data_IF_912116634904
#
_entry.id   IF_912116634904
#
_cell.length_a   1.000
_cell.length_b   1.000
_cell.length_c   1.000
_cell.angle_alpha   90.00
_cell.angle_beta   90.00
_cell.angle_gamma   90.00
#
_symmetry.space_group_name_H-M   'P 1'
#
loop_
_entity.id
_entity.type
_entity.pdbx_description
1 polymer ?
#
# COMPACT_ATOMS: atom_id res chain seq x y z
N UNK A 1 -5.69 9.91 7.89
CA UNK A 1 -4.22 9.66 6.67
C UNK A 1 -4.75 9.10 5.32
N UNK A 2 -3.96 9.32 4.61
CA UNK A 2 -3.86 9.28 3.25
C UNK A 2 -2.94 8.10 2.68
N UNK A 3 -2.99 6.91 2.19
CA UNK A 3 -2.25 5.80 1.46
C UNK A 3 -2.36 6.22 0.10
N UNK A 4 -0.51 6.03 -0.37
CA UNK A 4 -0.40 6.28 -1.03
C UNK A 4 0.64 5.06 -1.70
N UNK A 5 0.14 4.18 -2.97
CA UNK A 5 0.54 3.36 -3.22
C UNK A 5 1.19 3.09 -5.14
N UNK A 6 2.28 3.12 -5.00
CA UNK A 6 2.85 2.77 -6.40
C UNK A 6 3.27 1.34 -6.63
N UNK A 7 2.85 0.82 -7.65
CA UNK A 7 2.80 -0.65 -8.25
C UNK A 7 3.47 -0.63 -9.46
N UNK A 8 4.92 -1.21 -9.21
CA UNK A 8 6.00 -1.07 -10.34
C UNK A 8 6.04 -3.18 -10.81
N UNK A 9 7.08 -2.95 -11.97
CA UNK A 9 6.97 -4.22 -12.21
C UNK A 9 7.52 -5.06 -10.96
N UNK A 10 8.92 -4.71 -10.67
CA UNK A 10 9.44 -5.32 -9.43
C UNK A 10 9.07 -4.99 -7.65
N UNK A 11 8.74 -3.69 -7.94
CA UNK A 11 8.34 -3.75 -6.25
C UNK A 11 7.24 -2.74 -6.29
N UNK A 12 6.52 -2.85 -5.15
CA UNK A 12 5.21 -2.00 -4.55
C UNK A 12 6.23 -1.12 -3.43
N UNK A 13 5.83 0.28 -3.35
CA UNK A 13 6.46 1.46 -2.74
C UNK A 13 5.46 1.94 -1.99
N UNK A 14 5.03 1.72 -0.97
CA UNK A 14 3.62 2.01 -0.18
C UNK A 14 3.96 3.17 0.66
N UNK A 15 3.60 4.49 1.02
CA UNK A 15 3.30 5.59 1.98
C UNK A 15 2.33 5.66 2.44
N UNK A 16 2.13 6.35 3.81
CA UNK A 16 1.13 6.72 4.70
C UNK A 16 1.11 8.14 5.27
N UNK A 17 0.52 9.11 5.07
CA UNK A 17 0.84 10.54 5.25
C UNK A 17 -0.30 10.79 6.25
N UNK A 18 0.04 11.73 6.79
CA UNK A 18 -0.81 12.77 8.05
C UNK A 18 -0.75 13.85 7.68
N UNK A 19 -1.54 14.61 6.76
CA UNK A 19 -1.09 16.00 6.29
C UNK A 19 0.02 15.73 5.23
N UNK A 20 1.20 16.64 5.43
CA UNK A 20 2.06 16.87 4.52
C UNK A 20 3.13 15.86 5.22
N UNK A 21 2.86 15.12 6.30
CA UNK A 21 4.06 14.20 6.97
C UNK A 21 3.83 12.84 6.87
N UNK A 22 5.13 12.40 5.90
CA UNK A 22 5.19 11.04 5.82
C UNK A 22 4.98 9.86 6.80
N UNK A 23 4.15 9.27 7.45
CA UNK A 23 4.17 8.59 8.79
C UNK A 23 4.91 7.32 8.71
N UNK A 24 4.69 6.24 7.86
CA UNK A 24 5.30 5.20 7.34
C UNK A 24 6.08 4.90 5.68
N UNK A 25 6.72 3.92 5.76
CA UNK A 25 7.10 3.69 4.12
C UNK A 25 7.19 2.39 4.09
N UNK A 26 6.77 1.61 3.35
CA UNK A 26 7.08 0.27 3.05
C UNK A 26 7.61 0.10 1.36
N UNK A 27 7.90 -0.97 1.42
CA UNK A 27 8.46 -1.35 0.28
C UNK A 27 8.90 -3.18 0.25
N UNK A 28 7.87 -3.72 -0.72
CA UNK A 28 7.92 -5.21 -1.12
C UNK A 28 7.94 -5.62 -2.59
N UNK A 29 8.46 -6.78 -2.75
CA UNK A 29 8.28 -7.24 -4.60
C UNK A 29 7.10 -7.68 -5.02
N UNK A 30 6.93 -7.30 -6.00
CA UNK A 30 6.45 -7.14 -6.81
C UNK A 30 5.61 -8.48 -7.19
N UNK A 31 4.66 -9.35 -6.86
CA UNK A 31 4.29 -10.50 -7.57
C UNK A 31 2.96 -10.97 -8.36
N UNK A 32 3.18 -10.90 -9.74
CA UNK A 32 2.42 -11.09 -10.84
C UNK A 32 1.47 -11.92 -10.40
N UNK A 33 1.53 -13.00 -9.91
CA UNK A 33 0.61 -14.02 -9.58
C UNK A 33 -0.28 -13.98 -8.48
N UNK A 34 -0.02 -12.75 -7.83
CA UNK A 34 -0.96 -12.59 -6.91
C UNK A 34 -2.35 -11.65 -6.94
N UNK A 35 -3.31 -11.95 -6.31
CA UNK A 35 -4.50 -10.86 -6.56
C UNK A 35 -4.54 -10.02 -5.99
N UNK A 36 -5.52 -8.98 -6.62
CA UNK A 36 -6.06 -8.09 -5.77
C UNK A 36 -6.16 -8.52 -4.20
N UNK A 37 -7.22 -9.24 -4.30
CA UNK A 37 -7.82 -9.77 -2.81
C UNK A 37 -6.20 -10.02 -1.54
N UNK A 38 -5.41 -10.60 -2.11
CA UNK A 38 -4.07 -11.37 -1.92
C UNK A 38 -3.45 -9.87 -1.02
N UNK A 39 -2.77 -9.18 -2.55
CA UNK A 39 -2.32 -7.71 -2.22
C UNK A 39 -3.39 -6.96 -1.05
N UNK A 40 -4.27 -6.71 -1.09
CA UNK A 40 -5.33 -6.22 -0.02
C UNK A 40 -5.00 -6.91 1.64
N UNK A 41 -4.69 -8.46 1.47
CA UNK A 41 -4.73 -8.78 3.01
C UNK A 41 -3.01 -8.63 3.29
N UNK A 42 -2.21 -8.50 2.09
CA UNK A 42 -0.65 -8.12 2.95
C UNK A 42 -0.90 -6.50 3.31
N UNK A 43 -1.77 -5.75 2.70
CA UNK A 43 -1.39 -4.36 3.44
C UNK A 43 -2.38 -4.35 4.84
N UNK A 44 -3.76 -5.18 4.48
CA UNK A 44 -4.08 -4.82 6.47
C UNK A 44 -2.98 -5.53 7.06
N UNK A 45 -2.42 -6.36 6.65
CA UNK A 45 -1.67 -7.07 7.70
C UNK A 45 -0.37 -6.09 7.81
N UNK A 46 -0.11 -5.00 6.92
CA UNK A 46 1.70 -3.94 7.10
C UNK A 46 0.50 -3.39 8.19
N UNK A 47 -0.55 -2.79 8.41
CA UNK A 47 -0.98 -1.72 9.08
C UNK A 47 -1.45 -2.18 10.44
N UNK A 48 -1.96 -3.09 10.56
CA UNK A 48 -1.93 -4.18 12.24
C UNK A 48 -0.56 -3.55 12.44
N UNK A 49 0.33 -4.77 11.68
CA UNK A 49 1.78 -4.42 12.04
C UNK A 49 2.29 -3.06 13.10
N UNK A 50 2.04 -2.42 12.71
CA UNK A 50 2.47 -0.71 12.47
C UNK A 50 1.37 0.02 13.13
N UNK A 51 0.23 -0.92 14.13
CA UNK A 51 -0.54 -0.36 14.36
C UNK A 51 -1.30 0.94 14.06
N UNK A 52 -1.55 1.02 12.83
CA UNK A 52 -2.88 2.26 11.90
C UNK A 52 -3.91 1.31 11.71
N UNK A 53 -5.23 2.12 12.38
CA UNK A 53 -5.93 1.74 12.28
C UNK A 53 -6.85 2.07 10.59
N UNK A 54 -7.16 0.90 9.95
CA UNK A 54 -7.66 1.07 8.64
C UNK A 54 -8.89 2.26 8.55
N UNK A 55 -9.48 2.42 10.35
CA UNK A 55 -10.65 3.39 9.51
C UNK A 55 -9.70 5.10 9.90
N UNK A 56 -8.72 5.08 10.01
CA UNK A 56 -7.91 6.57 10.06
C UNK A 56 -7.66 7.26 8.83
N UNK A 57 -7.67 5.90 7.87
CA UNK A 57 -6.95 6.33 6.07
C UNK A 57 -8.46 6.95 5.54
N UNK A 58 -8.30 8.31 4.98
CA UNK A 58 -9.16 8.73 4.56
C UNK A 58 -9.68 8.58 3.10
N UNK A 59 -8.25 8.06 2.49
CA UNK A 59 -8.42 7.91 0.93
C UNK A 59 -7.01 7.51 0.98
N UNK A 60 -7.06 7.19 -0.55
CA UNK A 60 -5.73 5.86 -1.27
C UNK A 60 -5.40 6.44 -2.52
N UNK A 61 -4.31 6.67 -2.88
CA UNK A 61 -3.87 6.90 -4.46
C UNK A 61 -3.37 5.70 -4.82
N UNK A 62 -4.01 4.76 -5.93
CA UNK A 62 -2.82 3.82 -6.26
C UNK A 62 -2.70 3.85 -7.73
N UNK A 63 -1.12 4.31 -8.26
CA UNK A 63 -0.37 4.29 -9.25
C UNK A 63 -0.06 2.76 -9.94
N UNK A 64 -0.33 2.12 -10.68
CA UNK A 64 0.28 1.08 -11.32
C UNK A 64 0.46 0.83 -12.68
N UNK A 65 1.49 0.35 -13.07
CA UNK A 65 2.51 0.05 -14.21
C UNK A 65 2.33 -1.47 -14.72
N UNK A 66 1.65 -2.22 -13.54
CA UNK A 66 1.23 -3.77 -14.12
C UNK A 66 0.14 -3.87 -14.58
N UNK A 67 -0.25 -4.66 -15.53
CA UNK A 67 -1.55 -4.47 -16.59
C UNK A 67 -2.66 -5.61 -15.33
N UNK A 68 -1.93 -6.54 -14.61
CA UNK A 68 -2.67 -7.07 -13.90
C UNK A 68 -3.32 -6.51 -12.18
N UNK A 69 -2.95 -5.64 -12.05
CA UNK A 69 -3.08 -4.54 -11.28
C UNK A 69 -4.07 -3.73 -11.33
#
# INVERSE_FOLDING_TARGET
>A
MLLAADVGNTNVKLGIFDGDNLKFKLRFSTDENKTSDELAVELFTFLQIYNIDAKNIDGAIISSVVPKF
#
